data_IF_575348803581
#
_entry.id   IF_575348803581
#
_cell.length_a   1.000
_cell.length_b   1.000
_cell.length_c   1.000
_cell.angle_alpha   90.00
_cell.angle_beta   90.00
_cell.angle_gamma   90.00
#
_symmetry.space_group_name_H-M   'P 1'
#
loop_
_entity.id
_entity.type
_entity.pdbx_description
1 polymer ?
#
# COMPACT_ATOMS: atom_id res chain seq x y z
N UNK A 1 7.84 -21.32 6.15
CA UNK A 1 6.78 -21.14 5.85
C UNK A 1 5.76 -21.06 6.58
N UNK A 2 5.64 -21.98 7.40
CA UNK A 2 4.71 -22.74 8.63
C UNK A 2 4.59 -21.77 9.49
N UNK A 3 6.08 -21.50 10.03
CA UNK A 3 6.13 -20.56 11.20
C UNK A 3 5.57 -19.68 10.83
N UNK A 4 5.85 -18.57 10.07
CA UNK A 4 5.65 -17.17 9.58
C UNK A 4 3.74 -17.41 9.40
N UNK A 5 3.16 -18.28 8.33
CA UNK A 5 2.25 -18.04 8.33
C UNK A 5 1.35 -18.11 9.64
N UNK A 6 1.69 -19.24 10.51
CA UNK A 6 1.54 -19.50 12.24
C UNK A 6 1.07 -17.80 12.83
N UNK A 7 2.51 -16.75 12.68
CA UNK A 7 2.59 -15.58 13.26
C UNK A 7 1.98 -14.79 13.04
N UNK A 8 1.57 -14.76 11.18
CA UNK A 8 0.25 -14.01 10.67
C UNK A 8 -0.58 -14.26 11.02
N UNK A 9 -1.14 -15.60 11.09
CA UNK A 9 -2.30 -16.05 11.19
C UNK A 9 -3.17 -15.12 12.79
N UNK A 10 -2.14 -15.08 13.96
CA UNK A 10 -3.25 -13.66 14.49
C UNK A 10 -3.80 -12.63 14.18
N UNK A 11 -3.06 -11.96 12.95
CA UNK A 11 -3.74 -10.54 11.97
C UNK A 11 -4.60 -11.47 11.27
N UNK A 12 -4.36 -12.06 10.15
CA UNK A 12 -5.25 -12.66 9.30
C UNK A 12 -6.16 -13.20 9.31
N UNK A 13 -5.85 -14.18 10.30
CA UNK A 13 -7.38 -15.22 10.60
C UNK A 13 -8.56 -14.01 10.95
N UNK A 14 -8.99 -13.25 11.87
CA UNK A 14 -9.79 -12.19 12.51
C UNK A 14 -10.40 -11.35 11.49
N UNK A 15 -9.04 -10.68 10.59
CA UNK A 15 -9.27 -9.75 9.55
C UNK A 15 -10.09 -10.37 8.49
N UNK A 16 -10.25 -11.48 8.35
CA UNK A 16 -10.72 -12.41 7.00
C UNK A 16 -12.27 -12.75 7.62
N UNK A 17 -12.23 -12.90 8.72
CA UNK A 17 -13.79 -13.71 9.40
C UNK A 17 -14.71 -12.25 9.78
N UNK A 18 -13.86 -10.77 10.17
CA UNK A 18 -14.64 -10.03 10.19
C UNK A 18 -14.63 -9.10 9.33
N UNK A 19 -14.25 -8.91 8.05
CA UNK A 19 -14.05 -8.08 6.93
C UNK A 19 -15.72 -8.11 6.36
N UNK A 20 -16.71 -9.20 6.65
CA UNK A 20 -18.02 -9.03 6.18
C UNK A 20 -18.85 -8.08 7.20
N UNK A 21 -18.14 -7.63 8.38
CA UNK A 21 -19.11 -6.95 8.50
C UNK A 21 -18.71 -5.08 8.68
N UNK A 22 -17.31 -5.20 7.75
CA UNK A 22 -16.89 -3.27 7.29
C UNK A 22 -17.47 -3.01 5.58
N UNK A 23 -18.17 -1.60 5.60
CA UNK A 23 -18.02 -1.55 4.67
C UNK A 23 -17.56 -1.83 3.16
N UNK A 24 -16.13 -1.85 3.49
CA UNK A 24 -15.36 -2.83 2.22
C UNK A 24 -15.52 -3.92 1.91
N UNK A 25 -16.48 -4.63 2.75
CA UNK A 25 -16.57 -6.15 1.94
C UNK A 25 -18.23 -5.61 0.81
N UNK A 26 -18.74 -4.43 1.19
CA UNK A 26 -19.58 -4.39 0.23
C UNK A 26 -19.59 -3.13 -0.89
N UNK A 27 -18.31 -2.42 -1.00
CA UNK A 27 -17.93 -1.73 -2.27
C UNK A 27 -16.62 -1.30 -2.07
N UNK A 28 -16.02 -2.04 -3.17
CA UNK A 28 -14.29 -1.52 -3.32
C UNK A 28 -14.13 -0.30 -3.09
N UNK A 29 -13.16 0.29 -2.48
CA UNK A 29 -12.80 1.59 -2.64
C UNK A 29 -12.02 2.41 -3.58
N UNK A 30 -12.37 1.26 -4.86
CA UNK A 30 -11.53 2.41 -6.08
C UNK A 30 -12.23 1.16 -7.85
N UNK A 31 -12.47 1.28 -8.19
CA UNK A 31 -12.76 0.89 -9.66
C UNK A 31 -11.36 0.16 -10.31
N UNK A 32 -11.31 -1.57 -10.14
CA UNK A 32 -9.65 -1.63 -10.84
C UNK A 32 -9.24 -1.24 -11.90
N UNK A 33 -10.54 -0.91 -13.13
CA UNK A 33 -9.69 -0.01 -14.41
C UNK A 33 -9.07 1.49 -14.09
N UNK A 34 -9.43 2.06 -13.26
CA UNK A 34 -8.50 3.26 -12.77
C UNK A 34 -7.31 2.75 -12.01
N UNK A 35 -6.82 1.62 -12.04
CA UNK A 35 -5.65 1.45 -11.26
C UNK A 35 -4.60 0.69 -11.94
N UNK A 36 -4.87 0.56 -13.55
CA UNK A 36 -3.77 -0.10 -14.49
C UNK A 36 -2.46 1.14 -14.67
N UNK A 37 -1.56 0.57 -15.40
CA UNK A 37 -0.54 1.76 -15.36
C UNK A 37 -0.47 1.56 -16.85
N UNK A 38 -0.32 2.90 -17.75
CA UNK A 38 -0.13 3.20 -18.71
C UNK A 38 1.12 3.16 -19.04
N UNK A 39 1.53 2.41 -20.31
CA UNK A 39 2.57 2.22 -20.76
C UNK A 39 3.85 3.34 -20.38
N UNK A 40 3.47 4.41 -21.35
CA UNK A 40 3.58 6.06 -21.09
C UNK A 40 4.26 6.34 -19.88
N UNK A 41 3.66 5.65 -18.62
CA UNK A 41 4.06 6.39 -17.06
C UNK A 41 4.95 5.09 -16.67
N UNK A 42 5.45 4.08 -17.27
CA UNK A 42 6.07 3.18 -16.77
C UNK A 42 7.55 3.60 -16.66
N UNK A 43 8.22 4.06 -17.45
CA UNK A 43 9.57 4.65 -17.02
C UNK A 43 9.70 5.72 -16.07
N UNK A 44 8.67 6.68 -16.50
CA UNK A 44 8.70 7.81 -15.17
C UNK A 44 7.46 8.71 -14.99
N UNK A 45 7.33 8.93 -13.59
CA UNK A 45 5.89 9.64 -13.73
C UNK A 45 6.78 10.74 -12.80
N UNK A 46 6.22 12.48 -13.13
CA UNK A 46 6.71 12.97 -12.06
C UNK A 46 6.25 13.31 -10.82
N UNK A 47 7.10 13.18 -9.28
CA UNK A 47 6.87 12.96 -8.14
C UNK A 47 5.79 14.61 -7.66
N UNK A 48 4.36 13.77 -7.31
CA UNK A 48 3.59 14.85 -7.18
C UNK A 48 2.43 14.36 -5.43
N UNK A 49 2.39 14.87 -4.85
CA UNK A 49 1.59 15.06 -3.58
C UNK A 49 0.15 14.95 -4.27
N UNK A 50 -0.59 13.77 -4.31
CA UNK A 50 -1.44 13.98 -5.02
C UNK A 50 -2.65 12.88 -4.54
N UNK A 51 -4.31 12.52 -5.11
CA UNK A 51 -4.52 11.34 -4.81
C UNK A 51 -4.07 10.12 -5.24
N UNK A 52 -3.32 10.23 -6.59
CA UNK A 52 -2.96 9.32 -6.95
C UNK A 52 -1.20 9.02 -6.81
N UNK A 53 -0.55 7.81 -6.14
CA UNK A 53 1.04 7.68 -5.79
C UNK A 53 1.29 7.94 -7.63
N UNK A 54 2.36 8.21 -7.63
CA UNK A 54 3.05 8.22 -9.19
C UNK A 54 3.81 6.89 -8.78
N UNK A 55 3.25 5.59 -9.64
CA UNK A 55 3.35 4.41 -9.83
C UNK A 55 4.05 4.14 -11.00
N UNK A 56 5.74 4.32 -11.29
CA UNK A 56 5.96 3.98 -12.30
C UNK A 56 7.34 2.71 -11.61
N UNK A 57 8.30 2.34 -12.86
CA UNK A 57 9.28 1.46 -12.63
C UNK A 57 10.29 2.06 -12.33
N UNK A 58 10.67 3.43 -12.48
CA UNK A 58 11.56 4.70 -12.44
C UNK A 58 13.04 4.10 -13.41
N UNK A 59 13.65 5.54 -13.51
CA UNK A 59 14.48 5.20 -14.66
C UNK A 59 15.87 4.61 -14.08
N UNK A 60 16.25 4.12 -12.79
CA UNK A 60 16.99 3.41 -12.45
C UNK A 60 17.05 2.16 -12.99
N UNK A 61 15.70 1.50 -12.43
CA UNK A 61 15.28 0.75 -12.97
C UNK A 61 15.23 -0.05 -13.97
N UNK A 62 14.70 0.77 -15.15
CA UNK A 62 14.40 0.89 -16.63
C UNK A 62 15.61 0.67 -17.11
N UNK A 63 16.57 1.72 -16.61
CA UNK A 63 17.99 1.73 -17.27
C UNK A 63 18.88 0.31 -16.73
N UNK A 64 18.50 -0.55 -15.67
CA UNK A 64 18.90 -2.09 -14.94
C UNK A 64 18.42 -3.02 -15.76
N UNK A 65 17.22 -2.77 -16.32
CA UNK A 65 16.93 -3.98 -17.18
C UNK A 65 17.25 -4.02 -18.05
N UNK A 66 17.29 -2.81 -19.11
CA UNK A 66 18.03 -2.17 -20.04
C UNK A 66 19.20 -3.01 -20.56
N UNK A 67 20.29 -2.90 -19.63
CA UNK A 67 21.55 -3.24 -19.16
C UNK A 67 21.73 -4.63 -18.91
N UNK A 68 20.64 -5.35 -18.42
CA UNK A 68 21.06 -6.96 -18.09
C UNK A 68 20.38 -7.46 -19.57
N UNK A 69 19.52 -6.85 -20.45
CA UNK A 69 19.08 -7.74 -21.46
C UNK A 69 19.95 -7.50 -22.71
N UNK A 70 20.80 -6.43 -22.59
CA UNK A 70 22.05 -5.98 -23.44
C UNK A 70 23.34 -6.93 -23.53
N UNK A 71 23.74 -6.57 -21.87
CA UNK A 71 24.61 -7.81 -21.71
C UNK A 71 24.64 -9.29 -22.01
N UNK A 72 23.15 -9.83 -21.88
CA UNK A 72 22.90 -11.18 -21.92
C UNK A 72 22.46 -11.11 -23.33
N UNK A 73 22.28 -10.25 -23.89
CA UNK A 73 22.66 -10.45 -25.91
C UNK A 73 23.90 -10.82 -26.33
N UNK A 74 24.76 -9.49 -25.77
CA UNK A 74 26.35 -9.45 -26.24
C UNK A 74 26.99 -10.80 -25.91
N UNK A 75 26.40 -11.19 -24.68
CA UNK A 75 27.35 -12.45 -24.45
C UNK A 75 27.28 -13.87 -24.70
N UNK A 76 28.87 -14.05 -25.44
CA UNK A 76 29.54 -14.78 -26.23
C UNK A 76 29.44 -16.77 -25.40
N UNK A 77 29.27 -16.41 -24.24
CA UNK A 77 29.83 -17.45 -23.34
C UNK A 77 28.61 -17.61 -22.37
N UNK A 78 27.66 -18.74 -23.15
CA UNK A 78 26.16 -19.11 -22.75
C UNK A 78 26.50 -20.22 -21.51
N UNK A 79 25.63 -19.96 -21.23
CA UNK A 79 25.85 -21.01 -19.77
C UNK A 79 24.45 -21.80 -18.99
N UNK A 80 24.08 -22.64 -19.53
CA UNK A 80 22.66 -23.61 -19.98
C UNK A 80 22.00 -23.34 -18.49
N UNK A 81 22.35 -23.10 -17.79
CA UNK A 81 21.69 -22.77 -16.22
C UNK A 81 21.33 -21.52 -16.23
N UNK A 82 22.34 -20.40 -16.42
CA UNK A 82 21.74 -18.75 -16.43
C UNK A 82 20.99 -18.57 -17.27
N UNK A 83 21.59 -19.14 -18.64
CA UNK A 83 20.32 -18.96 -19.75
C UNK A 83 18.93 -19.41 -19.42
N UNK A 84 18.63 -20.22 -18.62
CA UNK A 84 17.63 -20.63 -18.46
C UNK A 84 16.63 -19.69 -17.69
N UNK A 85 17.10 -19.62 -16.57
CA UNK A 85 16.87 -18.57 -15.22
C UNK A 85 16.06 -17.17 -16.24
N UNK A 86 17.39 -16.55 -16.76
CA UNK A 86 17.64 -15.35 -17.25
C UNK A 86 16.15 -15.19 -18.23
N UNK A 87 16.06 -16.42 -19.46
CA UNK A 87 14.93 -16.57 -19.86
C UNK A 87 13.32 -16.33 -18.83
N UNK A 88 13.49 -17.28 -17.84
CA UNK A 88 12.11 -17.82 -16.96
C UNK A 88 12.06 -16.13 -16.34
N UNK A 89 13.09 -15.63 -15.84
CA UNK A 89 12.80 -13.82 -15.31
C UNK A 89 12.30 -12.91 -16.60
N UNK A 90 12.92 -13.32 -17.54
CA UNK A 90 12.14 -12.12 -18.70
C UNK A 90 10.68 -12.91 -19.19
N UNK A 91 10.45 -14.20 -18.89
CA UNK A 91 8.87 -14.30 -19.40
C UNK A 91 8.12 -13.80 -18.02
N UNK A 92 8.44 -13.96 -17.13
CA UNK A 92 7.90 -13.64 -15.82
C UNK A 92 7.27 -12.10 -15.68
N UNK A 93 8.75 -11.18 -15.87
CA UNK A 93 8.73 -10.25 -16.45
C UNK A 93 7.52 -9.49 -17.36
N UNK A 94 7.67 -9.81 -18.57
CA UNK A 94 6.64 -9.86 -19.37
C UNK A 94 4.97 -9.78 -19.04
N UNK A 95 5.05 -10.91 -18.47
CA UNK A 95 3.83 -11.58 -18.54
C UNK A 95 3.15 -9.94 -16.86
N UNK A 96 3.82 -10.00 -16.09
CA UNK A 96 3.97 -9.15 -14.66
C UNK A 96 3.44 -8.10 -15.53
N UNK A 97 4.11 -7.31 -16.52
CA UNK A 97 4.04 -5.91 -17.10
C UNK A 97 2.43 -6.36 -17.94
N UNK A 98 2.31 -7.53 -18.16
CA UNK A 98 1.19 -7.34 -19.05
C UNK A 98 -0.09 -7.25 -17.99
N UNK A 99 -0.39 -7.91 -16.64
CA UNK A 99 -1.13 -7.94 -15.91
C UNK A 99 -0.96 -6.30 -15.16
N UNK A 100 -0.48 -5.62 -15.59
CA UNK A 100 -0.52 -4.09 -15.19
C UNK A 100 -0.80 -3.15 -15.73
N UNK A 101 -1.08 -3.80 -17.20
CA UNK A 101 -2.29 -3.19 -18.23
C UNK A 101 -3.66 -3.36 -18.29
N UNK A 102 -4.34 -2.11 -18.54
CA UNK A 102 -5.85 -2.40 -19.06
C UNK A 102 -6.19 -3.71 -19.39
N UNK A 103 -5.63 -3.98 -20.67
CA UNK A 103 -6.01 -4.74 -21.65
C UNK A 103 -6.02 -6.25 -20.99
N UNK A 104 -4.92 -6.55 -19.10
CA UNK A 104 -5.52 -7.56 -19.21
C UNK A 104 -6.82 -7.91 -17.81
N UNK A 105 -7.37 -6.76 -18.23
CA UNK A 105 -8.39 -6.20 -17.23
C UNK A 105 -9.78 -7.61 -16.69
N UNK A 106 -9.68 -8.75 -17.76
CA UNK A 106 -10.37 -10.28 -17.86
C UNK A 106 -9.51 -11.07 -16.39
N UNK A 107 -8.41 -11.00 -16.61
CA UNK A 107 -7.72 -12.02 -15.72
C UNK A 107 -7.79 -11.63 -14.40
N UNK A 108 -8.10 -10.11 -13.94
CA UNK A 108 -8.50 -9.64 -12.39
C UNK A 108 -9.52 -10.08 -11.84
N UNK A 109 -10.15 -11.41 -12.80
CA UNK A 109 -11.49 -11.62 -12.00
C UNK A 109 -10.96 -13.09 -11.40
N UNK A 110 -9.83 -13.72 -11.69
CA UNK A 110 -9.59 -14.61 -11.19
C UNK A 110 -8.54 -14.72 -9.81
N UNK A 111 -8.76 -15.36 -8.78
CA UNK A 111 -8.25 -15.35 -7.58
C UNK A 111 -6.83 -15.86 -7.81
N UNK A 112 -5.37 -15.44 -7.57
CA UNK A 112 -5.16 -14.72 -6.49
C UNK A 112 -5.24 -13.47 -6.71
N UNK A 113 -5.52 -12.66 -8.11
CA UNK A 113 -5.34 -11.30 -8.05
C UNK A 113 -6.35 -10.69 -7.68
N UNK A 114 -7.54 -11.18 -8.42
CA UNK A 114 -8.90 -10.38 -7.42
C UNK A 114 -8.27 -9.98 -6.03
N UNK A 115 -7.60 -10.60 -5.25
CA UNK A 115 -7.34 -10.11 -4.01
C UNK A 115 -5.96 -8.82 -3.42
N UNK A 116 -5.27 -9.12 -4.98
CA UNK A 116 -4.32 -7.90 -4.89
C UNK A 116 -4.82 -6.59 -4.99
N UNK A 117 -6.64 -6.76 -5.16
CA UNK A 117 -7.39 -5.45 -5.36
C UNK A 117 -6.48 -4.43 -6.47
N UNK A 118 -5.24 -3.87 -6.60
CA UNK A 118 -4.79 -3.24 -7.27
C UNK A 118 -3.37 -3.36 -8.49
N UNK A 119 -3.81 -3.67 -9.68
CA UNK A 119 -2.94 -3.71 -10.10
C UNK A 119 -1.04 -3.16 -10.44
N UNK A 120 -0.95 -2.19 -10.00
CA UNK A 120 0.06 -1.36 -9.71
C UNK A 120 1.06 -2.22 -8.40
N UNK A 121 0.47 -2.77 -8.08
CA UNK A 121 1.30 -3.55 -6.77
C UNK A 121 1.65 -4.88 -7.24
N UNK A 122 1.32 -5.28 -8.44
CA UNK A 122 2.93 -5.74 -9.16
C UNK A 122 3.72 -5.41 -9.21
N UNK A 123 4.13 -3.81 -9.03
CA UNK A 123 5.46 -3.19 -9.65
C UNK A 123 6.71 -3.59 -8.35
N UNK A 124 5.88 -4.39 -7.34
CA UNK A 124 7.28 -4.55 -6.19
C UNK A 124 7.94 -5.93 -7.02
N UNK A 125 7.26 -6.84 -7.25
CA UNK A 125 7.29 -7.96 -7.77
C UNK A 125 8.18 -7.98 -9.15
N UNK A 126 7.88 -6.57 -10.04
CA UNK A 126 8.91 -6.37 -10.96
C UNK A 126 10.18 -6.08 -10.89
N UNK A 127 10.02 -5.16 -9.27
CA UNK A 127 11.48 -4.16 -9.43
C UNK A 127 12.58 -5.69 -8.30
N UNK A 128 11.65 -6.54 -7.90
CA UNK A 128 12.43 -7.34 -7.44
C UNK A 128 12.78 -8.72 -8.42
N UNK A 129 12.30 -8.52 -9.18
CA UNK A 129 12.87 -9.96 -10.51
C UNK A 129 13.95 -9.24 -10.95
N UNK A 130 13.73 -7.53 -11.69
CA UNK A 130 14.44 -6.94 -12.25
C UNK A 130 15.83 -6.97 -10.99
N UNK A 131 15.98 -7.01 -10.14
CA UNK A 131 17.14 -6.70 -8.97
C UNK A 131 17.62 -8.28 -9.37
N UNK A 132 17.12 -9.83 -9.06
CA UNK A 132 17.57 -10.48 -9.32
C UNK A 132 18.50 -10.58 -10.54
N UNK A 133 17.63 -10.52 -11.68
CA UNK A 133 18.34 -10.65 -13.12
C UNK A 133 19.72 -9.91 -12.62
N UNK A 134 19.76 -8.66 -12.26
CA UNK A 134 21.17 -7.78 -12.10
C UNK A 134 22.52 -8.82 -11.29
N UNK A 135 21.96 -9.75 -10.59
CA UNK A 135 23.08 -11.06 -10.14
C UNK A 135 23.70 -11.73 -11.15
N UNK A 136 23.36 -11.73 -12.47
CA UNK A 136 23.43 -12.52 -13.32
C UNK A 136 24.79 -11.91 -14.34
N UNK A 137 24.71 -10.11 -13.79
CA UNK A 137 26.02 -9.96 -14.92
C UNK A 137 27.08 -9.81 -14.49
N UNK A 138 28.13 -10.46 -15.59
CA UNK A 138 29.37 -10.95 -15.23
C UNK A 138 30.00 -9.62 -14.18
N UNK A 139 30.87 -10.13 -13.18
CA UNK A 139 32.16 -9.31 -12.00
C UNK A 139 33.17 -8.52 -13.33
N UNK A 140 32.44 -7.60 -13.76
CA UNK A 140 33.87 -6.68 -14.14
C UNK A 140 33.56 -5.46 -13.68
N UNK A 141 35.20 -5.28 -13.46
CA UNK A 141 35.34 -3.69 -12.70
C UNK A 141 34.17 -2.21 -13.31
N UNK A 142 33.67 -2.44 -15.26
CA UNK A 142 33.41 -1.29 -15.74
C UNK A 142 31.80 -1.36 -15.32
N UNK A 143 31.30 -2.71 -14.33
CA UNK A 143 29.46 -3.24 -14.71
C UNK A 143 29.40 -2.69 -13.01
N UNK A 144 30.65 -2.65 -11.79
CA UNK A 144 30.57 -2.11 -11.11
C UNK A 144 30.38 -1.01 -10.86
N UNK A 145 31.05 0.29 -11.74
CA UNK A 145 31.11 1.46 -11.64
C UNK A 145 29.24 1.91 -12.40
N UNK A 146 29.06 0.86 -13.30
CA UNK A 146 27.64 1.36 -14.04
C UNK A 146 27.00 1.09 -12.71
N UNK A 147 26.52 -0.22 -12.05
CA UNK A 147 26.24 -0.16 -10.78
C UNK A 147 26.06 0.58 -9.49
N UNK A 148 27.20 0.98 -9.44
CA UNK A 148 27.34 2.41 -8.66
C UNK A 148 26.16 3.50 -8.56
N UNK A 149 26.91 3.99 -10.10
CA UNK A 149 25.70 5.43 -10.98
C UNK A 149 24.25 4.77 -11.14
N UNK A 150 24.04 3.72 -11.61
CA UNK A 150 22.45 3.25 -11.27
C UNK A 150 21.80 3.66 -9.66
N UNK A 151 22.55 3.23 -8.79
CA UNK A 151 22.24 3.19 -8.05
C UNK A 151 22.05 4.46 -7.50
N UNK A 152 22.93 5.27 -7.14
CA UNK A 152 22.92 7.24 -7.26
C UNK A 152 21.99 7.29 -7.99
N UNK A 153 21.78 7.32 -9.21
CA UNK A 153 20.61 7.66 -10.11
C UNK A 153 19.29 7.26 -9.44
N UNK A 154 18.94 6.31 -9.06
CA UNK A 154 17.72 5.79 -7.77
C UNK A 154 17.78 6.64 -6.86
N UNK A 155 18.42 6.56 -6.14
CA UNK A 155 18.66 7.58 -4.99
C UNK A 155 18.48 9.11 -4.73
N UNK A 156 19.09 9.66 -6.10
CA UNK A 156 18.61 11.20 -6.54
C UNK A 156 17.36 11.10 -6.99
N UNK A 157 16.84 10.15 -7.69
CA UNK A 157 14.95 10.35 -8.29
C UNK A 157 14.00 10.03 -6.58
N UNK A 158 14.40 9.28 -6.01
CA UNK A 158 13.65 9.07 -5.22
C UNK A 158 13.52 10.17 -3.82
N UNK A 159 14.36 11.28 -3.94
CA UNK A 159 14.83 12.10 -3.16
C UNK A 159 13.51 13.27 -2.43
N UNK A 160 12.53 13.20 -3.59
CA UNK A 160 11.47 13.97 -3.26
C UNK A 160 10.56 13.22 -2.87
N UNK A 161 10.50 12.06 -2.13
CA UNK A 161 9.59 11.18 -1.76
C UNK A 161 10.10 10.89 0.03
N UNK A 162 11.07 12.01 0.40
CA UNK A 162 11.84 12.22 1.62
C UNK A 162 11.16 13.22 1.87
N UNK A 163 10.26 13.99 0.88
CA UNK A 163 9.80 15.46 1.48
C UNK A 163 8.39 15.50 1.61
N UNK A 164 8.09 15.95 3.05
CA UNK A 164 6.50 16.22 3.50
C UNK A 164 6.12 17.36 2.75
N UNK A 165 4.86 16.80 2.47
CA UNK A 165 4.19 18.35 1.76
C UNK A 165 3.86 19.39 2.71
N UNK A 166 3.72 18.60 4.19
CA UNK A 166 3.11 19.93 5.40
C UNK A 166 3.86 19.61 6.19
N UNK A 167 4.20 20.34 7.30
CA UNK A 167 4.40 19.47 8.79
C UNK A 167 3.56 19.89 9.76
N UNK A 168 2.54 19.28 10.30
CA UNK A 168 1.44 19.22 10.91
C UNK A 168 1.94 19.17 12.24
N UNK A 169 2.22 20.36 13.09
CA UNK A 169 2.65 20.35 14.28
C UNK A 169 1.10 20.50 15.84
N UNK A 170 1.01 19.16 16.00
CA UNK A 170 -0.23 19.26 16.78
C UNK A 170 1.13 18.87 18.10
N UNK A 171 -0.43 18.56 19.16
CA UNK A 171 0.07 17.79 20.72
C UNK A 171 -0.23 16.21 20.28
N UNK A 172 0.43 15.70 21.27
CA UNK A 172 0.07 13.99 21.84
C UNK A 172 -1.36 14.26 21.77
N UNK A 173 -1.64 14.54 22.92
CA UNK A 173 -3.44 14.82 22.81
C UNK A 173 -4.31 15.16 21.88
N UNK A 174 -4.28 15.74 21.07
CA UNK A 174 -4.45 15.57 19.73
C UNK A 174 -4.96 14.39 18.89
N UNK A 175 -3.77 13.68 19.16
CA UNK A 175 -3.55 12.19 18.52
C UNK A 175 -4.81 10.83 19.16
N UNK A 176 -4.31 11.16 20.42
CA UNK A 176 -5.27 10.13 21.67
C UNK A 176 -6.31 10.52 21.81
N UNK A 177 -6.88 11.59 21.28
CA UNK A 177 -8.37 11.88 21.56
C UNK A 177 -8.99 11.81 19.94
N UNK A 178 -8.63 11.45 19.02
CA UNK A 178 -9.01 11.49 17.83
C UNK A 178 -9.86 10.04 17.33
N UNK A 179 -10.93 10.46 17.92
CA UNK A 179 -12.13 9.48 17.10
C UNK A 179 -12.33 9.43 15.98
N UNK A 180 -12.12 10.01 15.35
CA UNK A 180 -12.82 10.63 13.89
C UNK A 180 -12.36 9.05 12.81
N UNK A 181 -12.86 8.25 12.02
CA UNK A 181 -12.49 7.44 11.28
C UNK A 181 -11.25 8.69 10.05
N UNK A 182 -9.92 8.16 10.14
CA UNK A 182 -9.28 8.42 9.26
C UNK A 182 -9.14 7.63 7.76
N UNK A 183 -10.17 6.71 7.53
CA UNK A 183 -10.36 6.28 5.88
C UNK A 183 -10.66 7.19 5.71
N UNK A 184 -10.68 7.10 4.12
CA UNK A 184 -11.35 8.45 3.45
C UNK A 184 -12.82 8.11 2.62
N UNK A 185 -13.40 6.95 2.72
CA UNK A 185 -14.22 6.22 2.42
C UNK A 185 -15.22 5.62 3.50
N UNK A 186 -14.59 5.91 4.95
CA UNK A 186 -15.47 5.14 6.12
C UNK A 186 -15.35 3.73 6.09
N UNK A 187 -14.43 2.99 4.85
CA UNK A 187 -14.24 1.88 4.34
C UNK A 187 -14.30 0.80 5.74
N UNK A 188 -13.32 1.17 6.48
CA UNK A 188 -13.23 -0.34 7.59
C UNK A 188 -14.17 0.31 8.78
N UNK A 189 -15.59 1.43 8.75
CA UNK A 189 -16.51 1.32 9.82
C UNK A 189 -17.65 0.46 10.02
N UNK A 190 -18.03 -0.40 10.85
CA UNK A 190 -19.09 -1.58 10.59
C UNK A 190 -20.22 -1.11 10.36
N UNK A 191 -20.55 -2.04 9.22
CA UNK A 191 -22.04 -1.61 8.78
C UNK A 191 -23.27 -1.24 8.96
N UNK A 192 -23.34 -1.46 10.30
CA UNK A 192 -24.23 -1.08 11.34
C UNK A 192 -24.50 0.67 11.81
N UNK A 193 -23.77 1.10 11.46
CA UNK A 193 -23.16 2.44 11.92
C UNK A 193 -23.83 3.09 10.68
N UNK A 194 -24.61 3.91 11.18
CA UNK A 194 -25.41 4.47 10.67
C UNK A 194 -24.95 5.97 10.61
N UNK A 195 -24.73 6.81 11.35
CA UNK A 195 -24.23 7.72 11.96
C UNK A 195 -22.70 7.99 12.12
N UNK A 196 -21.73 7.86 11.36
CA UNK A 196 -20.41 8.65 10.88
C UNK A 196 -19.95 9.85 11.51
N UNK A 197 -18.83 9.74 12.61
CA UNK A 197 -18.25 10.34 12.82
C UNK A 197 -17.30 11.24 12.26
N UNK A 198 -17.96 12.40 11.58
CA UNK A 198 -16.90 13.34 10.76
C UNK A 198 -16.31 14.10 11.20
N UNK A 199 -16.37 14.45 12.81
CA UNK A 199 -15.86 15.28 13.03
C UNK A 199 -15.34 14.40 14.71
N UNK A 200 -14.24 15.65 15.25
CA UNK A 200 -13.54 15.02 16.22
C UNK A 200 -14.08 15.83 17.41
N UNK A 201 -14.52 14.89 18.64
CA UNK A 201 -15.45 15.11 19.17
C UNK A 201 -14.68 15.08 20.63
N UNK A 202 -14.49 16.16 21.63
CA UNK A 202 -14.01 16.90 22.96
C UNK A 202 -13.48 15.75 23.98
N UNK A 203 -15.03 14.67 24.05
CA UNK A 203 -15.18 13.73 25.11
C UNK A 203 -15.68 12.71 24.41
N UNK A 204 -15.26 11.51 25.19
CA UNK A 204 -15.58 10.82 24.91
C UNK A 204 -17.12 9.78 24.98
N UNK A 205 -17.56 10.71 25.64
CA UNK A 205 -19.18 10.76 26.17
C UNK A 205 -19.20 11.93 26.09
N UNK A 206 -20.64 12.71 24.67
CA UNK A 206 -21.36 13.97 24.57
C UNK A 206 -22.92 13.52 24.97
N UNK A 207 -23.35 14.39 25.66
CA UNK A 207 -25.12 14.47 25.52
C UNK A 207 -25.46 15.82 24.81
N UNK A 208 -26.36 15.64 24.20
CA UNK A 208 -27.34 16.64 23.60
C UNK A 208 -28.12 17.50 24.70
N UNK A 209 -28.35 16.74 25.72
CA UNK A 209 -28.65 17.78 26.92
C UNK A 209 -28.14 18.17 28.07
N UNK A 210 -27.90 19.29 27.92
CA UNK A 210 -26.88 20.50 29.05
C UNK A 210 -27.21 20.25 30.05
N UNK A 211 -28.29 19.34 30.86
CA UNK A 211 -28.39 18.89 32.11
C UNK A 211 -27.89 18.17 32.42
N UNK A 212 -27.01 17.10 31.89
CA UNK A 212 -26.76 15.79 32.06
C UNK A 212 -25.33 16.27 32.72
N UNK A 213 -25.02 16.37 33.83
CA UNK A 213 -23.44 16.10 34.14
C UNK A 213 -22.56 14.80 34.49
N UNK A 214 -21.83 15.09 33.22
CA UNK A 214 -20.85 13.60 33.51
C UNK A 214 -19.68 13.62 34.45
N UNK A 215 -19.22 12.99 35.79
CA UNK A 215 -18.10 13.02 36.06
C UNK A 215 -17.41 11.53 36.16
N UNK A 216 -15.83 11.49 36.61
CA UNK A 216 -14.97 10.69 37.08
C UNK A 216 -15.14 9.54 35.65
N UNK A 217 -14.56 10.05 34.66
CA UNK A 217 -14.52 9.24 33.26
C UNK A 217 -13.02 8.76 33.15
N UNK A 218 -13.28 7.53 32.92
CA UNK A 218 -12.38 6.75 32.57
C UNK A 218 -12.56 6.12 31.90
N UNK A 219 -11.52 5.51 30.66
CA UNK A 219 -11.45 4.70 29.80
C UNK A 219 -10.42 3.67 29.55
N UNK A 220 -10.82 3.07 28.69
CA UNK A 220 -9.36 1.79 28.16
C UNK A 220 -10.44 1.17 26.76
N UNK A 221 -9.21 0.29 26.41
CA UNK A 221 -9.45 0.42 25.30
C UNK A 221 -10.91 -0.80 24.94
N UNK A 222 -11.41 -1.02 26.07
CA UNK A 222 -12.12 -1.91 26.46
C UNK A 222 -13.74 -1.69 27.11
N UNK A 223 -13.42 -1.03 27.81
CA UNK A 223 -14.41 -0.37 29.08
C UNK A 223 -14.68 1.60 29.03
N UNK A 224 -15.76 1.86 29.28
CA UNK A 224 -15.78 3.31 29.87
C UNK A 224 -16.54 3.50 30.83
N UNK A 225 -16.24 4.04 31.74
CA UNK A 225 -16.63 3.61 33.09
C UNK A 225 -16.66 5.71 33.75
N UNK A 226 -17.98 6.06 33.80
CA UNK A 226 -18.73 7.30 34.55
C UNK A 226 -19.73 7.16 35.27
N UNK A 227 -19.84 8.35 35.83
CA UNK A 227 -20.65 8.78 36.48
C UNK A 227 -21.48 10.09 35.73
N UNK A 228 -22.78 9.67 35.72
CA UNK A 228 -23.99 10.32 35.23
C UNK A 228 -25.06 10.48 36.42
N UNK A 229 -25.44 12.75 36.17
CA UNK A 229 -26.46 12.74 36.98
C UNK A 229 -27.40 13.56 35.78
N UNK A 230 -28.18 12.46 35.95
CA UNK A 230 -29.61 12.73 34.79
C UNK A 230 -30.67 13.47 35.71
N UNK A 231 -31.38 14.64 35.51
CA UNK A 231 -32.58 15.55 35.97
C UNK A 231 -34.18 14.99 35.10
N UNK A 232 -33.12 14.32 33.84
CA UNK A 232 -34.63 13.93 32.93
C UNK A 232 -34.05 13.01 32.23
N UNK A 233 -35.05 11.65 31.77
CA UNK A 233 -34.69 10.43 30.96
C UNK A 233 -34.08 11.21 29.56
N UNK A 234 -32.80 10.80 29.09
CA UNK A 234 -32.08 11.38 28.40
C UNK A 234 -31.28 10.41 27.48
N UNK A 235 -30.93 10.33 26.38
CA UNK A 235 -29.98 9.45 25.56
C UNK A 235 -28.35 10.15 25.73
N UNK A 236 -27.58 9.40 26.01
CA UNK A 236 -26.09 9.22 26.23
C UNK A 236 -25.85 8.65 24.80
N UNK A 237 -25.00 9.63 24.07
CA UNK A 237 -24.26 8.91 23.17
C UNK A 237 -22.55 8.87 23.13
#
# INVERSE_FOLDING_TARGET
LLQGFGLAAYFYIPALLEKKYIYLSQAPLSSISENFIKLKDLVYIPWNYGIQPPISLGIGHSLALFFVLITYLLSKNKNYKKDILIIFLSVSLLSLFYLTNINSIFFWKIPPLVWLDFPWRLMGVIIFFISLMMMYLPKKSLLNTIFMLLTFIVLLYNLNFAKPEAYINKTDSYYQTNDATTTSKDELMPIWVQNKAKERYISKIESNDRTLEITDLSYNSKNIDFNATVQNATKIN
#
